data_IF_221413843768
#
_entry.id   IF_221413843768
#
_cell.length_a   1.000
_cell.length_b   1.000
_cell.length_c   1.000
_cell.angle_alpha   90.00
_cell.angle_beta   90.00
_cell.angle_gamma   90.00
#
_symmetry.space_group_name_H-M   'P 1'
#
loop_
_entity.id
_entity.type
_entity.pdbx_description
1 polymer ?
#
# COMPACT_ATOMS: atom_id res chain seq x y z
N UNK A 1 -31.01 41.48 23.54
CA UNK A 1 -29.27 41.40 22.90
C UNK A 1 -28.75 40.17 22.68
N UNK A 2 -29.49 39.11 21.14
CA UNK A 2 -29.06 38.03 20.91
C UNK A 2 -27.02 38.49 20.27
N UNK A 3 -26.51 37.96 20.72
CA UNK A 3 -25.15 37.42 20.43
C UNK A 3 -25.37 36.30 19.04
N UNK A 4 -25.04 36.78 18.06
CA UNK A 4 -25.17 35.50 17.28
C UNK A 4 -24.02 35.26 17.45
N UNK A 5 -23.82 33.99 17.82
CA UNK A 5 -22.07 33.63 17.71
C UNK A 5 -22.03 33.24 16.39
N UNK A 6 -21.58 33.76 15.42
CA UNK A 6 -20.90 33.01 14.13
C UNK A 6 -19.99 31.79 14.31
N UNK A 7 -20.19 30.60 13.39
CA UNK A 7 -19.71 29.88 13.31
C UNK A 7 -17.99 29.94 12.96
N UNK A 8 -17.16 29.49 14.06
CA UNK A 8 -15.99 30.45 13.64
C UNK A 8 -15.04 29.55 12.43
N UNK A 9 -14.69 30.18 11.47
CA UNK A 9 -14.68 29.90 10.44
C UNK A 9 -13.44 29.20 10.34
N UNK A 10 -13.15 27.48 10.03
CA UNK A 10 -12.13 26.42 10.30
C UNK A 10 -10.64 27.32 10.00
N UNK A 11 -9.89 27.28 10.88
CA UNK A 11 -8.44 27.85 11.02
C UNK A 11 -7.68 27.55 9.49
N UNK A 12 -7.31 28.35 9.24
CA UNK A 12 -6.45 28.72 7.78
C UNK A 12 -5.92 27.42 7.88
N UNK A 13 -5.37 26.79 8.67
CA UNK A 13 -4.12 25.65 8.36
C UNK A 13 -5.45 24.43 8.02
N UNK A 14 -6.07 24.07 8.83
CA UNK A 14 -7.08 23.47 8.64
C UNK A 14 -7.80 23.24 7.20
N UNK A 15 -8.17 24.07 6.06
CA UNK A 15 -8.61 24.21 5.31
C UNK A 15 -7.40 24.61 3.94
N UNK A 16 -5.94 24.28 4.56
CA UNK A 16 -5.12 24.56 3.51
C UNK A 16 -4.79 22.50 3.78
N UNK A 17 -4.85 21.89 4.54
CA UNK A 17 -4.66 20.60 5.12
C UNK A 17 -5.71 19.98 4.15
N UNK A 18 -6.91 20.59 4.51
CA UNK A 18 -8.29 19.53 3.90
C UNK A 18 -8.10 19.88 2.22
N UNK A 19 -7.36 20.85 1.65
CA UNK A 19 -7.66 21.58 0.35
C UNK A 19 -6.18 20.11 -0.29
N UNK A 20 -5.35 20.17 0.51
CA UNK A 20 -4.02 19.27 0.08
C UNK A 20 -4.19 17.71 -0.07
N UNK A 21 -5.26 17.28 1.03
CA UNK A 21 -6.10 15.91 0.81
C UNK A 21 -6.45 15.76 0.03
N UNK A 22 -7.99 16.64 -0.54
CA UNK A 22 -8.61 16.64 -1.72
C UNK A 22 -7.94 16.63 -3.04
N UNK A 23 -7.14 17.75 -3.11
CA UNK A 23 -5.81 17.41 -4.27
C UNK A 23 -5.21 16.24 -4.55
N UNK A 24 -4.62 15.61 -3.44
CA UNK A 24 -3.68 14.74 -3.35
C UNK A 24 -4.64 13.39 -3.98
N UNK A 25 -5.69 13.28 -3.16
CA UNK A 25 -6.99 12.24 -3.19
C UNK A 25 -7.11 12.18 -4.93
N UNK A 26 -7.56 13.56 -5.68
CA UNK A 26 -8.23 13.74 -7.25
C UNK A 26 -7.06 13.38 -7.80
N UNK A 27 -5.63 13.94 -7.54
CA UNK A 27 -4.66 13.76 -8.17
C UNK A 27 -4.12 11.89 -8.06
N UNK A 28 -3.67 11.52 -7.49
CA UNK A 28 -3.35 10.31 -7.33
C UNK A 28 -4.45 9.34 -8.05
N UNK A 29 -5.54 9.30 -7.76
CA UNK A 29 -6.65 8.45 -8.41
C UNK A 29 -6.72 8.30 -9.72
N UNK A 30 -6.34 9.60 -10.61
CA UNK A 30 -6.32 9.41 -11.80
C UNK A 30 -4.73 8.59 -12.66
N UNK A 31 -3.85 8.82 -11.82
CA UNK A 31 -2.57 8.49 -11.88
C UNK A 31 -2.13 6.91 -12.35
N UNK A 32 -1.70 6.19 -13.59
CA UNK A 32 -1.76 5.02 -13.62
C UNK A 32 -0.44 4.73 -12.61
N UNK A 33 -1.04 2.93 -11.74
CA UNK A 33 0.00 2.31 -11.39
C UNK A 33 0.88 1.53 -12.38
N UNK A 34 1.85 2.03 -12.36
CA UNK A 34 3.69 1.57 -12.82
C UNK A 34 3.39 0.08 -12.51
N UNK A 35 4.16 -0.73 -13.11
CA UNK A 35 4.54 -2.44 -13.23
C UNK A 35 5.39 -2.37 -12.31
N UNK A 36 5.64 -2.97 -11.31
CA UNK A 36 6.76 -3.66 -10.88
C UNK A 36 8.13 -3.67 -11.74
N UNK A 37 9.40 -3.21 -11.14
CA UNK A 37 10.70 -3.23 -11.65
C UNK A 37 11.21 -4.81 -12.21
N UNK A 38 10.84 -5.44 -11.11
CA UNK A 38 11.51 -7.42 -11.67
C UNK A 38 10.33 -7.70 -10.89
N UNK A 39 10.01 -8.83 -11.36
CA UNK A 39 9.10 -9.98 -11.01
C UNK A 39 9.89 -11.54 -10.30
N UNK A 40 10.44 -11.93 -9.37
CA UNK A 40 10.68 -13.03 -8.70
C UNK A 40 9.81 -14.25 -8.89
N UNK A 41 10.83 -15.16 -9.04
CA UNK A 41 10.22 -16.84 -9.53
C UNK A 41 10.51 -17.84 -8.56
N UNK A 42 9.86 -17.60 -7.55
CA UNK A 42 9.60 -18.04 -5.51
C UNK A 42 10.15 -19.58 -6.01
N UNK A 43 9.73 -20.53 -7.53
CA UNK A 43 9.43 -21.40 -7.81
C UNK A 43 11.07 -21.98 -8.45
N UNK A 44 11.75 -21.06 -8.41
CA UNK A 44 13.02 -21.48 -9.14
C UNK A 44 13.73 -21.30 -7.50
N UNK A 45 13.90 -20.57 -6.70
CA UNK A 45 14.24 -20.59 -5.54
C UNK A 45 15.03 -21.94 -4.92
N UNK A 46 16.29 -21.77 -5.02
CA UNK A 46 16.92 -23.13 -4.08
C UNK A 46 16.38 -23.32 -2.26
N UNK A 47 16.03 -24.33 -1.89
CA UNK A 47 15.60 -24.43 -0.50
C UNK A 47 16.91 -24.57 0.58
N UNK A 48 18.06 -25.17 -0.04
CA UNK A 48 19.20 -24.98 0.27
C UNK A 48 20.08 -23.28 0.55
N UNK A 49 18.80 -22.68 0.25
CA UNK A 49 19.61 -21.30 0.12
C UNK A 49 18.91 -20.11 1.01
N UNK A 50 19.06 -19.13 1.68
CA UNK A 50 18.49 -17.77 1.76
C UNK A 50 18.29 -17.04 0.54
N UNK A 51 17.32 -16.56 -0.11
CA UNK A 51 16.70 -15.67 -1.16
C UNK A 51 15.67 -14.72 -0.44
N UNK A 52 15.77 -13.60 -0.96
CA UNK A 52 14.93 -12.57 -0.38
C UNK A 52 14.41 -11.66 -2.13
N UNK A 53 13.04 -11.82 -1.91
CA UNK A 53 12.55 -10.98 -2.86
C UNK A 53 11.51 -9.43 -2.43
N UNK A 54 11.91 -8.17 -2.93
CA UNK A 54 10.93 -7.02 -2.41
C UNK A 54 9.47 -7.04 -3.58
N UNK A 55 8.98 -7.38 -2.67
CA UNK A 55 7.48 -7.67 -3.71
C UNK A 55 6.65 -6.10 -3.47
N UNK A 56 7.27 -4.93 -2.69
CA UNK A 56 6.64 -3.95 -2.90
C UNK A 56 6.69 -3.32 -1.69
N UNK A 57 6.43 -1.68 -1.54
CA UNK A 57 6.15 -0.75 -0.31
C UNK A 57 7.12 -1.76 0.67
N UNK A 58 6.35 -2.05 1.60
CA UNK A 58 7.00 -3.00 3.17
C UNK A 58 7.23 -4.54 3.07
N UNK A 59 6.51 -4.69 1.94
CA UNK A 59 6.88 -6.83 1.66
C UNK A 59 7.74 -6.81 1.11
N UNK A 60 8.28 -8.18 1.60
CA UNK A 60 9.33 -8.71 1.18
C UNK A 60 8.75 -10.60 1.51
N UNK A 61 9.57 -10.97 0.36
CA UNK A 61 9.12 -12.45 0.18
C UNK A 61 10.59 -13.10 0.83
N UNK A 62 10.80 -13.74 1.74
CA UNK A 62 12.22 -14.62 1.93
C UNK A 62 11.89 -16.30 2.41
N UNK A 63 12.57 -16.44 1.23
CA UNK A 63 12.90 -18.55 1.49
C UNK A 63 14.28 -18.03 2.47
N UNK A 64 13.81 -18.64 3.51
CA UNK A 64 14.89 -19.22 4.63
C UNK A 64 15.31 -20.38 4.89
N UNK A 65 15.99 -21.40 3.96
CA UNK A 65 16.29 -22.44 3.71
C UNK A 65 14.79 -23.36 3.39
N UNK A 66 14.06 -23.41 2.80
CA UNK A 66 12.99 -23.75 2.20
C UNK A 66 11.34 -23.62 3.15
N UNK A 67 11.82 -22.35 4.14
CA UNK A 67 10.87 -21.93 4.91
C UNK A 67 10.39 -20.78 4.44
N UNK A 68 9.22 -19.89 4.13
CA UNK A 68 8.77 -19.04 3.43
C UNK A 68 8.08 -18.14 4.41
N UNK A 69 8.71 -17.02 4.09
CA UNK A 69 8.38 -15.76 4.81
C UNK A 69 7.64 -14.95 4.17
N UNK A 70 6.62 -14.26 4.40
CA UNK A 70 6.06 -12.86 4.12
C UNK A 70 5.92 -11.95 4.96
N UNK A 71 7.16 -11.12 4.78
CA UNK A 71 6.89 -9.30 5.94
C UNK A 71 5.59 -8.79 5.26
N UNK A 72 4.88 -8.00 6.19
CA UNK A 72 3.89 -7.12 6.11
C UNK A 72 2.99 -7.17 4.87
N UNK A 73 2.21 -8.00 4.34
CA UNK A 73 1.92 -8.10 3.18
C UNK A 73 0.87 -6.76 2.81
N UNK A 74 1.15 -6.10 1.80
CA UNK A 74 0.52 -5.01 1.26
C UNK A 74 -0.11 -5.33 0.02
N UNK A 75 -0.27 -5.83 -0.82
CA UNK A 75 -0.76 -6.65 -1.72
C UNK A 75 -1.95 -5.88 -2.56
N UNK A 76 -2.36 -4.13 -1.93
CA UNK A 76 -3.42 -4.00 -2.54
C UNK A 76 -2.91 -2.64 -3.45
N UNK A 77 -3.65 -2.18 -4.54
CA UNK A 77 -3.42 -0.94 -4.67
C UNK A 77 -3.44 0.18 -4.32
N UNK A 78 -4.22 0.24 -2.94
CA UNK A 78 -4.13 1.22 -1.73
C UNK A 78 -4.08 0.75 -0.87
N UNK A 79 -3.06 1.41 0.55
CA UNK A 79 -2.45 1.73 1.57
C UNK A 79 -3.08 2.35 2.71
N UNK A 80 -3.99 1.79 3.16
CA UNK A 80 -4.71 2.87 4.08
C UNK A 80 -6.21 1.75 4.83
N UNK A 81 -7.05 2.38 5.19
CA UNK A 81 -8.55 2.40 5.93
C UNK A 81 -8.82 1.76 5.07
N UNK A 82 -9.51 -0.04 5.23
CA UNK A 82 -10.28 -0.40 4.46
C UNK A 82 -11.58 -0.48 5.23
N UNK A 83 -12.56 0.07 4.27
CA UNK A 83 -14.28 0.27 4.39
C UNK A 83 -15.00 -0.72 3.37
N UNK A 84 -16.00 -0.94 3.82
CA UNK A 84 -17.18 -1.37 2.99
C UNK A 84 -17.61 -0.55 2.22
N UNK A 85 -17.15 -1.28 0.75
CA UNK A 85 -16.62 -1.27 -0.66
C UNK A 85 -15.96 -0.33 -1.49
N UNK A 86 -15.01 0.37 -0.19
CA UNK A 86 -13.54 1.45 -1.02
C UNK A 86 -12.69 1.48 0.42
N UNK A 87 -11.51 1.79 -0.27
CA UNK A 87 -9.86 1.84 0.94
C UNK A 87 -9.78 3.26 0.72
N UNK A 88 -9.66 3.69 2.27
CA UNK A 88 -9.01 5.64 2.42
C UNK A 88 -7.93 5.26 2.65
N UNK A 89 -6.48 5.83 1.81
CA UNK A 89 -5.44 6.18 1.82
C UNK A 89 -4.62 6.22 0.19
N UNK A 90 -3.60 6.55 0.37
CA UNK A 90 -3.05 7.30 -0.77
C UNK A 90 -2.68 5.21 -1.59
N UNK A 91 -3.10 5.76 -3.03
CA UNK A 91 -2.86 5.02 -3.96
C UNK A 91 -1.10 4.55 -4.05
N UNK A 92 -1.17 3.14 -4.34
CA UNK A 92 0.32 3.03 -5.04
C UNK A 92 0.24 3.09 -5.78
N UNK A 93 1.52 3.46 -6.05
CA UNK A 93 2.72 4.26 -7.70
C UNK A 93 3.12 3.39 -8.29
N UNK A 94 3.47 1.57 -7.61
CA UNK A 94 3.90 0.88 -8.26
C UNK A 94 2.90 -0.41 -8.16
N UNK A 95 3.32 -1.16 -9.03
CA UNK A 95 1.79 -2.69 -8.61
C UNK A 95 2.99 -3.66 -8.06
N UNK A 96 2.74 -4.45 -7.16
CA UNK A 96 3.37 -5.33 -6.79
C UNK A 96 4.05 -6.32 -7.56
N UNK A 97 5.19 -6.57 -6.95
CA UNK A 97 5.93 -7.84 -7.93
C UNK A 97 5.30 -8.99 -8.25
N UNK A 98 4.42 -9.62 -6.84
CA UNK A 98 3.45 -10.62 -7.09
C UNK A 98 2.32 -10.21 -6.70
N UNK A 99 1.28 -11.28 -7.29
CA UNK A 99 0.02 -11.10 -6.77
C UNK A 99 -0.34 -11.88 -5.96
N UNK A 100 -1.58 -11.83 -4.90
CA UNK A 100 -1.74 -12.72 -3.73
C UNK A 100 -1.60 -14.14 -4.40
N UNK A 101 -2.42 -14.81 -5.39
CA UNK A 101 -2.04 -16.01 -6.35
C UNK A 101 -1.31 -16.66 -6.53
N UNK A 102 0.08 -15.44 -6.91
CA UNK A 102 1.44 -15.94 -7.70
C UNK A 102 2.66 -16.38 -6.09
N UNK A 103 2.09 -15.76 -5.22
CA UNK A 103 2.75 -16.06 -4.11
C UNK A 103 2.59 -18.04 -3.72
N UNK A 104 3.97 -18.31 -3.31
CA UNK A 104 4.13 -19.42 -2.74
C UNK A 104 3.60 -19.94 -1.40
N UNK A 105 2.97 -21.09 -1.26
CA UNK A 105 2.93 -21.07 0.21
C UNK A 105 3.62 -20.54 1.37
N UNK A 106 3.42 -20.10 2.22
CA UNK A 106 4.08 -19.02 3.16
C UNK A 106 3.70 -20.15 4.29
N UNK A 107 4.77 -20.09 5.14
CA UNK A 107 4.64 -20.95 6.00
C UNK A 107 4.67 -19.36 7.50
N UNK A 108 5.10 -18.68 7.34
CA UNK A 108 5.24 -17.27 8.42
C UNK A 108 5.08 -16.23 7.81
N UNK A 109 4.09 -15.49 8.39
CA UNK A 109 3.41 -13.74 8.41
C UNK A 109 3.99 -12.89 9.02
#
# INVERSE_FOLDING_TARGET
METTEQPALPNSRVRRWLGHLWREWTTESWRPIAPAFAKPEPSKWDDADVTAAWIGHATVLINFFGIKILTDPVLFPRIGIRLPGFTIGPKRLTAPALEFHELPRIDIV
#
